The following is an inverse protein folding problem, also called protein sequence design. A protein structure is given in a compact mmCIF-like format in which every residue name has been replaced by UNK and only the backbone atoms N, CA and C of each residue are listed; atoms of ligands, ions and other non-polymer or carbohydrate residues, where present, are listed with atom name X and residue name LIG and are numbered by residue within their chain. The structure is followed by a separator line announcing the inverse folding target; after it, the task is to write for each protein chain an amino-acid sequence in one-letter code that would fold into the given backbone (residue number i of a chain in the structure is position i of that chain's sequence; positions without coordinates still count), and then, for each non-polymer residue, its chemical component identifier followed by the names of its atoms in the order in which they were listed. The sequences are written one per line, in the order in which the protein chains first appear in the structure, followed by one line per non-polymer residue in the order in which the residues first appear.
data_IF_486475984367
#
_entry.id   IF_486475984367
#
_cell.length_a   1.000
_cell.length_b   1.000
_cell.length_c   1.000
_cell.angle_alpha   90.00
_cell.angle_beta   90.00
_cell.angle_gamma   90.00
#
_symmetry.space_group_name_H-M   'P 1'
#
loop_
_entity.id
_entity.type
_entity.pdbx_description
1 polymer ?
#
# COMPACT_ATOMS: atom_id res chain seq x y z
N UNK A 1 -19.79 -26.62 -17.32
CA UNK A 1 -20.32 -25.47 -15.85
C UNK A 1 -19.65 -24.08 -16.10
N UNK A 2 -21.21 -23.53 -15.81
CA UNK A 2 -21.24 -21.86 -16.07
C UNK A 2 -20.39 -21.74 -15.03
N UNK A 3 -20.27 -20.43 -15.90
CA UNK A 3 -19.03 -19.30 -14.83
C UNK A 3 -20.19 -18.47 -13.94
N UNK A 4 -20.36 -19.10 -13.03
CA UNK A 4 -20.91 -17.86 -11.76
C UNK A 4 -21.06 -16.64 -12.31
N UNK A 5 -20.78 -15.84 -12.56
CA UNK A 5 -20.65 -14.38 -12.71
C UNK A 5 -21.31 -14.10 -11.19
N UNK A 6 -20.50 -13.63 -10.33
CA UNK A 6 -20.22 -13.54 -9.37
C UNK A 6 -20.95 -11.92 -9.28
N UNK A 7 -21.89 -11.45 -8.64
CA UNK A 7 -22.01 -9.93 -8.19
C UNK A 7 -22.14 -9.86 -7.18
N UNK A 8 -21.42 -8.49 -6.67
CA UNK A 8 -21.08 -8.19 -5.27
C UNK A 8 -22.31 -7.88 -4.75
N UNK A 9 -22.89 -8.39 -3.55
CA UNK A 9 -24.03 -8.07 -2.82
C UNK A 9 -23.79 -6.73 -1.96
N UNK A 10 -24.06 -5.88 -2.12
CA UNK A 10 -23.83 -4.40 -1.96
C UNK A 10 -23.01 -3.56 -2.31
N UNK A 11 -23.42 -2.35 -2.57
CA UNK A 11 -22.72 -1.17 -3.32
C UNK A 11 -21.54 -1.39 -3.85
N UNK A 12 -21.47 -1.86 -5.30
CA UNK A 12 -20.37 -1.68 -5.81
C UNK A 12 -19.09 -0.53 -5.49
N UNK A 13 -17.74 -1.06 -5.04
CA UNK A 13 -17.04 -0.03 -5.02
C UNK A 13 -17.18 1.24 -5.92
N UNK A 14 -17.25 2.65 -5.89
CA UNK A 14 -17.47 3.52 -6.97
C UNK A 14 -15.97 4.09 -6.49
N UNK A 15 -15.55 3.71 -8.06
CA UNK A 15 -14.05 5.01 -8.08
C UNK A 15 -14.47 6.48 -7.86
N UNK A 16 -13.85 6.37 -7.22
CA UNK A 16 -14.41 8.71 -6.69
C UNK A 16 -13.43 9.17 -7.18
N UNK A 17 -13.56 10.35 -7.54
CA UNK A 17 -12.47 11.12 -8.61
C UNK A 17 -12.58 12.64 -7.20
N UNK A 18 -11.54 13.65 -7.27
CA UNK A 18 -11.59 14.60 -6.50
C UNK A 18 -11.23 14.43 -5.17
N UNK A 19 -10.82 15.80 -4.54
CA UNK A 19 -10.16 15.77 -3.17
C UNK A 19 -10.76 15.34 -1.83
N UNK A 20 -10.43 14.45 -0.96
CA UNK A 20 -11.12 13.91 -0.16
C UNK A 20 -11.21 15.13 1.11
N UNK A 21 -11.96 15.93 1.79
CA UNK A 21 -12.24 17.04 2.85
C UNK A 21 -11.17 16.46 3.79
N UNK A 22 -10.05 17.47 4.01
CA UNK A 22 -8.89 17.34 5.47
C UNK A 22 -10.29 17.46 6.72
N UNK A 23 -10.07 16.49 7.49
CA UNK A 23 -10.37 16.57 8.86
C UNK A 23 -9.83 17.09 9.57
N UNK A 24 -9.70 17.10 10.97
CA UNK A 24 -8.61 18.08 12.26
C UNK A 24 -7.76 16.68 12.21
N UNK A 25 -8.02 15.36 12.39
CA UNK A 25 -7.07 14.41 12.52
C UNK A 25 -6.36 14.59 11.32
N UNK A 26 -6.92 14.58 10.09
CA UNK A 26 -6.07 14.31 8.99
C UNK A 26 -5.37 15.82 8.08
N UNK A 27 -5.32 17.01 8.73
CA UNK A 27 -4.78 18.10 8.47
C UNK A 27 -3.35 18.19 8.53
N UNK A 28 -2.43 18.21 7.60
CA UNK A 28 -1.04 18.32 7.62
C UNK A 28 -0.61 19.43 8.02
N UNK A 29 -0.32 20.09 9.56
CA UNK A 29 0.14 20.80 10.15
C UNK A 29 1.57 21.32 10.16
N UNK A 30 2.50 20.36 9.77
CA UNK A 30 3.68 20.83 9.84
C UNK A 30 3.94 21.02 8.01
N UNK A 31 4.69 21.56 7.76
CA UNK A 31 4.89 22.15 6.51
C UNK A 31 3.85 21.63 5.52
N UNK A 32 2.36 22.09 5.28
CA UNK A 32 1.20 22.55 4.57
C UNK A 32 1.12 21.88 2.91
N UNK A 33 2.36 22.27 2.99
CA UNK A 33 2.32 22.46 1.22
C UNK A 33 3.10 21.61 0.43
N UNK A 34 3.39 20.54 1.61
CA UNK A 34 3.63 19.17 1.50
C UNK A 34 2.64 18.19 1.25
N UNK A 35 1.25 18.55 1.72
CA UNK A 35 -0.14 17.61 1.42
C UNK A 35 -0.76 17.90 0.29
N UNK A 36 -1.39 16.48 0.32
CA UNK A 36 -2.56 16.41 -0.70
C UNK A 36 -3.32 15.31 -0.66
N UNK A 37 -4.48 16.37 -0.75
CA UNK A 37 -5.91 15.28 0.07
C UNK A 37 -6.59 14.84 -1.66
N UNK A 38 -5.92 14.75 -2.83
CA UNK A 38 -6.32 14.70 -4.54
C UNK A 38 -6.40 13.02 -4.30
N UNK A 39 -7.62 12.69 -4.51
CA UNK A 39 -7.57 11.06 -4.53
C UNK A 39 -6.70 10.49 -5.40
N UNK A 40 -6.50 11.29 -6.68
CA UNK A 40 -5.92 10.00 -7.40
C UNK A 40 -4.27 9.97 -6.92
N UNK A 41 -3.54 11.21 -6.49
CA UNK A 41 -2.28 11.21 -5.68
C UNK A 41 -2.20 10.29 -4.54
N UNK A 42 -3.22 10.28 -3.71
CA UNK A 42 -3.28 9.07 -2.52
C UNK A 42 -3.35 7.56 -2.73
N UNK A 43 -4.38 7.54 -4.05
CA UNK A 43 -4.42 6.09 -4.53
C UNK A 43 -3.10 5.83 -5.37
N UNK A 44 -2.01 6.31 -6.00
CA UNK A 44 -1.42 5.97 -6.69
C UNK A 44 -0.64 5.77 -5.78
N UNK A 45 0.05 6.56 -4.48
CA UNK A 45 0.73 5.88 -3.53
C UNK A 45 0.04 4.64 -2.92
N UNK A 46 -0.73 4.24 -2.65
CA UNK A 46 -1.41 2.84 -2.05
C UNK A 46 -1.24 2.04 -3.21
N UNK A 47 -1.76 2.52 -4.68
CA UNK A 47 -1.10 1.01 -5.55
C UNK A 47 0.19 0.74 -6.08
N UNK A 48 1.02 1.87 -5.73
CA UNK A 48 2.22 1.43 -5.79
C UNK A 48 3.48 0.71 -5.08
N UNK A 49 2.32 0.77 -3.67
CA UNK A 49 3.08 -0.39 -2.47
C UNK A 49 2.80 -1.71 -2.33
N UNK A 50 3.39 -2.37 -1.95
CA UNK A 50 2.94 -4.01 -1.75
C UNK A 50 2.70 -3.73 0.03
N UNK A 51 3.38 -3.28 0.57
CA UNK A 51 3.32 -3.63 2.22
C UNK A 51 2.36 -2.15 2.94
N UNK A 52 1.91 -2.01 4.00
CA UNK A 52 0.96 -1.25 4.60
C UNK A 52 1.62 -1.14 5.74
N UNK A 53 1.65 -0.45 7.01
CA UNK A 53 1.81 -0.69 8.08
C UNK A 53 0.24 -0.17 8.96
N UNK A 54 -0.31 -1.25 9.75
CA UNK A 54 -1.66 -0.67 10.32
C UNK A 54 -1.03 -0.56 12.20
N UNK A 55 -1.43 0.55 12.49
CA UNK A 55 -1.11 0.85 13.71
C UNK A 55 -3.05 1.03 14.66
N UNK A 56 -2.68 0.46 15.67
CA UNK A 56 -4.26 0.32 16.40
C UNK A 56 -4.15 0.25 18.09
N UNK A 57 -4.47 0.33 18.78
CA UNK A 57 -4.30 0.07 20.32
C UNK A 57 -5.31 -1.03 20.95
N UNK A 58 -4.96 -1.69 21.92
CA UNK A 58 -5.72 -2.60 22.66
C UNK A 58 -5.21 -2.37 24.03
N UNK A 59 -6.46 -1.85 24.77
CA UNK A 59 -6.24 -0.59 25.50
C UNK A 59 -5.52 0.51 25.54
N UNK A 60 -4.06 0.48 26.86
CA UNK A 60 -3.17 1.56 26.70
C UNK A 60 -2.41 1.31 25.65
N UNK A 61 -2.35 -0.42 25.07
CA UNK A 61 -1.25 -0.45 24.29
C UNK A 61 -1.05 -0.13 22.77
N UNK A 62 -0.95 0.88 22.54
CA UNK A 62 -0.14 0.77 20.93
C UNK A 62 0.61 -0.67 20.25
N UNK A 63 0.37 -0.63 18.91
CA UNK A 63 0.46 -2.04 18.09
C UNK A 63 0.66 -1.26 16.32
N UNK A 64 2.05 -1.51 15.89
CA UNK A 64 1.78 -1.48 14.14
C UNK A 64 2.73 -2.70 13.79
N UNK A 65 1.75 -3.13 12.44
CA UNK A 65 1.71 -4.43 12.49
C UNK A 65 2.05 -3.80 10.47
N UNK A 66 2.47 -4.61 9.74
CA UNK A 66 3.21 -4.46 8.60
C UNK A 66 2.50 -5.42 7.92
N UNK A 67 1.80 -5.40 7.00
CA UNK A 67 1.28 -6.40 6.31
C UNK A 67 0.81 -5.86 4.19
N UNK A 68 0.79 -7.12 3.70
CA UNK A 68 0.01 -6.52 2.45
C UNK A 68 -1.02 -5.81 2.48
N UNK A 69 -1.34 -5.28 1.18
CA UNK A 69 -2.94 -4.53 1.19
C UNK A 69 -3.19 -4.36 -0.22
N UNK A 70 -4.34 -4.54 -0.96
CA UNK A 70 -4.83 -4.08 -1.99
C UNK A 70 -6.03 -3.21 -2.15
N UNK A 71 -5.83 -2.13 -2.51
CA UNK A 71 -7.13 -0.67 -3.01
C UNK A 71 -7.95 -1.61 -4.15
N UNK A 72 -9.41 -1.37 -3.40
CA UNK A 72 -10.31 -1.97 -4.83
C UNK A 72 -11.01 -0.53 -4.88
N UNK A 73 -11.13 -0.25 -5.80
CA UNK A 73 -12.04 1.84 -5.66
C UNK A 73 -11.55 2.21 -4.84
N UNK A 74 -12.77 2.76 -4.00
CA UNK A 74 -12.42 3.72 -2.96
C UNK A 74 -12.27 2.90 -1.11
N UNK A 75 -11.97 1.87 -1.14
CA UNK A 75 -11.54 1.14 0.16
C UNK A 75 -10.27 0.17 -0.14
N UNK A 76 -9.49 0.10 1.10
CA UNK A 76 -8.12 -0.88 1.45
C UNK A 76 -8.95 -1.59 2.29
N UNK A 77 -8.14 -2.81 1.32
CA UNK A 77 -8.23 -3.67 1.84
C UNK A 77 -7.32 -4.98 2.92
N UNK A 78 -7.20 -5.74 3.81
CA UNK A 78 -5.79 -6.06 4.39
C UNK A 78 -6.42 -7.38 4.87
N UNK A 79 -5.90 -8.78 5.16
CA UNK A 79 -6.28 -10.06 5.48
C UNK A 79 -4.98 -10.64 6.25
N UNK A 80 -5.54 -11.82 6.77
CA UNK A 80 -4.54 -12.14 7.45
C UNK A 80 -5.15 -13.50 7.97
N UNK A 81 -4.92 -14.44 9.36
CA UNK A 81 -5.62 -15.43 9.98
C UNK A 81 -6.69 -14.86 10.66
N UNK A 82 -7.76 -15.56 11.12
CA UNK A 82 -8.73 -15.28 12.19
C UNK A 82 -8.37 -15.22 13.32
N UNK A 83 -7.00 -15.76 13.57
CA UNK A 83 -6.37 -15.65 15.06
C UNK A 83 -5.60 -14.27 15.07
N UNK A 84 -5.78 -13.56 14.28
CA UNK A 84 -4.37 -12.35 14.25
C UNK A 84 -5.59 -11.46 15.33
N UNK A 85 -4.51 -11.09 16.77
CA UNK A 85 -4.89 -9.62 17.16
C UNK A 85 -5.49 -8.57 16.40
N UNK A 86 -4.54 -8.06 15.75
CA UNK A 86 -5.13 -6.95 14.79
C UNK A 86 -6.25 -6.74 14.27
N UNK A 87 -6.44 -8.21 13.42
CA UNK A 87 -7.73 -8.46 12.53
C UNK A 87 -9.23 -8.56 13.81
N UNK A 88 -8.93 -9.21 15.02
CA UNK A 88 -10.13 -9.49 16.07
C UNK A 88 -10.60 -8.32 16.79
N UNK A 89 -9.56 -7.10 17.34
CA UNK A 89 -9.44 -5.70 17.33
C UNK A 89 -10.33 -5.14 16.22
N UNK A 90 -9.46 -5.19 15.37
CA UNK A 90 -9.93 -4.43 14.10
C UNK A 90 -11.95 -4.60 13.72
N UNK A 91 -11.96 -6.36 13.89
CA UNK A 91 -13.14 -6.63 13.56
C UNK A 91 -14.56 -6.10 15.00
N UNK A 92 -14.02 -5.93 16.29
CA UNK A 92 -14.04 -5.25 16.97
C UNK A 92 -14.98 -3.38 17.19
N UNK A 93 -14.25 -2.94 15.98
CA UNK A 93 -14.59 -1.30 15.79
C UNK A 93 -13.61 -0.78 15.77
N UNK A 94 -12.16 -1.48 16.41
CA UNK A 94 -10.88 -0.44 16.81
C UNK A 94 -10.76 0.49 15.61
N UNK A 95 -10.37 1.27 15.89
CA UNK A 95 -9.58 2.34 15.56
C UNK A 95 -8.60 2.12 14.55
N UNK A 96 -8.61 2.57 13.03
CA UNK A 96 -6.96 2.24 12.83
C UNK A 96 -6.10 3.21 11.95
N UNK A 97 -5.31 3.17 12.32
CA UNK A 97 -4.34 4.33 11.27
C UNK A 97 -3.28 3.37 10.55
N UNK A 98 -3.46 3.40 9.21
CA UNK A 98 -2.77 2.33 8.32
C UNK A 98 -1.99 3.73 7.20
N UNK A 99 -0.75 3.52 7.30
CA UNK A 99 0.60 4.33 6.14
C UNK A 99 1.34 3.55 5.36
N UNK A 100 1.48 4.15 4.33
CA UNK A 100 2.35 3.47 3.40
C UNK A 100 3.12 4.83 3.40
N UNK A 101 4.95 4.06 2.82
CA UNK A 101 5.67 5.34 2.40
C UNK A 101 6.33 4.64 1.48
N UNK A 102 7.06 5.51 0.50
CA UNK A 102 7.74 5.40 -0.37
C UNK A 102 9.05 6.31 -0.10
N UNK A 103 10.27 5.70 -0.64
CA UNK A 103 11.81 6.19 -0.05
C UNK A 103 12.19 6.83 -1.60
N UNK A 104 12.00 8.59 -1.95
CA UNK A 104 11.97 7.89 -3.37
C UNK A 104 13.69 8.64 -3.67
N UNK A 105 14.31 8.67 -2.32
CA UNK A 105 15.69 9.28 -2.35
C UNK A 105 16.28 10.15 -1.16
N UNK A 106 17.59 10.37 -0.91
CA UNK A 106 18.35 11.49 0.17
C UNK A 106 18.39 12.35 -0.38
N UNK A 107 18.14 13.51 0.49
CA UNK A 107 18.70 14.69 0.76
C UNK A 107 19.75 15.57 0.91
N UNK A 108 20.83 15.32 0.40
CA UNK A 108 21.97 15.84 1.17
C UNK A 108 22.09 17.58 1.16
N UNK A 109 22.09 18.23 2.39
CA UNK A 109 22.49 19.95 2.20
C UNK A 109 23.67 20.09 2.77
N UNK A 110 24.04 21.34 2.83
CA UNK A 110 25.10 22.04 2.97
C UNK A 110 24.85 22.08 4.51
N UNK A 111 24.27 21.87 5.74
CA UNK A 111 24.23 22.32 7.14
C UNK A 111 23.77 20.71 7.53
N UNK A 112 23.63 19.95 8.42
CA UNK A 112 22.83 18.92 9.19
C UNK A 112 21.69 19.03 9.49
N UNK A 113 20.77 20.37 9.49
CA UNK A 113 19.86 20.39 9.84
C UNK A 113 18.80 20.66 8.50
N UNK A 114 19.61 21.12 7.57
CA UNK A 114 18.46 20.79 6.35
C UNK A 114 18.62 19.26 5.34
N UNK A 115 19.54 18.46 6.10
CA UNK A 115 19.30 16.78 5.44
C UNK A 115 17.81 16.63 5.15
N UNK A 116 17.22 15.77 4.16
CA UNK A 116 16.31 15.29 4.11
C UNK A 116 15.91 14.04 3.48
N UNK A 117 15.13 13.25 3.21
CA UNK A 117 14.73 12.18 2.16
C UNK A 117 13.61 12.95 1.35
N UNK A 118 13.37 12.31 0.03
CA UNK A 118 12.11 13.15 -0.79
C UNK A 118 11.87 11.57 -1.15
N UNK A 119 10.26 11.63 -0.54
CA UNK A 119 9.11 10.30 -0.10
C UNK A 119 7.69 11.30 -0.62
N UNK A 120 7.18 9.64 -0.90
CA UNK A 120 5.29 9.68 -0.95
C UNK A 120 5.24 9.26 0.26
N UNK A 121 3.76 9.61 0.82
CA UNK A 121 3.00 8.55 1.78
C UNK A 121 1.88 9.13 2.17
N UNK A 122 1.05 8.06 2.45
CA UNK A 122 -0.32 8.14 2.65
C UNK A 122 -0.71 7.82 4.39
N UNK A 123 -1.36 8.80 4.94
CA UNK A 123 -1.96 7.75 6.39
C UNK A 123 -3.77 7.94 6.18
N UNK A 124 -4.34 6.90 6.37
CA UNK A 124 -5.32 6.60 6.58
C UNK A 124 -5.97 6.15 7.58
N UNK A 125 -7.22 7.28 8.08
CA UNK A 125 -7.67 6.94 9.54
C UNK A 125 -9.39 6.23 9.42
N UNK A 126 -9.53 5.76 10.56
CA UNK A 126 -11.10 4.92 10.11
C UNK A 126 -11.23 3.55 11.21
N UNK A 127 -12.37 3.33 11.04
CA UNK A 127 -12.84 1.68 11.44
C UNK A 127 -12.84 0.86 10.00
N UNK A 128 -12.48 -0.32 10.18
CA UNK A 128 -12.96 -1.07 9.50
C UNK A 128 -13.84 -2.17 9.64
N UNK A 129 -14.55 -2.93 8.49
CA UNK A 129 -15.49 -3.82 8.38
C UNK A 129 -14.92 -5.06 8.04
N UNK A 130 -15.31 -6.02 8.98
CA UNK A 130 -15.06 -7.49 8.50
C UNK A 130 -16.13 -8.01 7.13
N UNK A 131 -14.88 -8.54 6.81
CA UNK A 131 -15.64 -9.38 5.55
C UNK A 131 -16.44 -10.42 5.79
N UNK A 132 -17.78 -10.88 5.84
CA UNK A 132 -18.22 -12.24 5.83
C UNK A 132 -18.39 -12.93 4.53
N UNK A 133 -18.90 -12.67 3.76
CA UNK A 133 -19.22 -12.97 2.10
C UNK A 133 -18.26 -13.79 2.00
N UNK A 134 -17.90 -15.24 1.72
CA UNK A 134 -16.84 -16.00 1.07
C UNK A 134 -16.68 -15.55 -0.28
N UNK A 135 -17.51 -14.63 -1.22
CA UNK A 135 -17.64 -14.46 -2.93
C UNK A 135 -16.44 -13.02 -2.23
N UNK A 136 -17.21 -12.54 -1.89
CA UNK A 136 -16.44 -11.03 -1.59
C UNK A 136 -15.01 -11.36 -1.19
N UNK A 137 -14.71 -12.33 0.01
CA UNK A 137 -13.40 -12.59 0.37
C UNK A 137 -12.46 -13.10 -0.61
N UNK A 138 -13.24 -14.03 -1.69
CA UNK A 138 -12.40 -14.58 -3.36
C UNK A 138 -12.03 -13.56 -3.98
N UNK A 139 -12.65 -12.52 -4.06
CA UNK A 139 -12.00 -10.97 -4.85
C UNK A 139 -11.65 -10.22 -4.44
N UNK A 140 -11.59 -9.99 -3.25
CA UNK A 140 -10.30 -9.13 -2.60
C UNK A 140 -8.93 -10.33 -2.50
N UNK A 141 -8.78 -11.63 -1.99
CA UNK A 141 -7.93 -12.31 -2.36
C UNK A 141 -7.25 -12.50 -3.54
N UNK A 142 -8.39 -12.57 -4.82
CA UNK A 142 -7.73 -12.14 -5.82
C UNK A 142 -6.59 -11.07 -6.36
N UNK A 143 -7.84 -10.25 -5.81
CA UNK A 143 -6.96 -8.30 -6.09
C UNK A 143 -5.82 -8.13 -5.53
N UNK A 144 -5.63 -8.79 -4.33
CA UNK A 144 -4.47 -9.09 -3.76
C UNK A 144 -2.97 -10.11 -4.51
N UNK A 145 -3.76 -11.00 -4.76
CA UNK A 145 -2.58 -11.96 -5.74
C UNK A 145 -1.82 -10.85 -6.71
N UNK A 146 -3.46 -10.34 -7.76
CA UNK A 146 -3.22 -9.54 -8.58
C UNK A 146 -2.25 -8.29 -8.41
N UNK A 147 -2.24 -8.37 -7.18
CA UNK A 147 -1.60 -6.60 -6.77
C UNK A 147 0.03 -7.22 -6.69
N UNK A 148 0.27 -8.03 -6.05
CA UNK A 148 1.48 -8.63 -5.63
C UNK A 148 2.03 -8.85 -7.13
N UNK A 149 1.30 -10.07 -7.95
CA UNK A 149 2.21 -10.66 -9.03
C UNK A 149 1.06 -10.88 -9.64
N UNK A 150 0.63 -9.89 -10.71
CA UNK A 150 -0.73 -9.63 -12.15
C UNK A 150 -0.01 -10.79 -12.64
N UNK A 151 -1.31 -11.87 -13.40
CA UNK A 151 -1.24 -13.17 -13.83
C UNK A 151 -1.29 -14.21 -13.23
N UNK A 152 -0.78 -14.48 -11.67
CA UNK A 152 -0.58 -15.29 -11.05
C UNK A 152 -1.78 -16.00 -10.94
N UNK A 153 -2.78 -15.41 -10.18
CA UNK A 153 -4.10 -16.19 -9.67
C UNK A 153 -4.36 -16.95 -11.25
N UNK A 154 -4.48 -17.35 -12.36
CA UNK A 154 -4.55 -18.02 -12.96
C UNK A 154 -3.87 -19.25 -13.46
N UNK A 155 -2.35 -19.03 -12.46
CA UNK A 155 -1.67 -19.83 -12.85
C UNK A 155 -1.63 -20.71 -11.27
N UNK A 156 -2.31 -20.72 -9.93
CA UNK A 156 -2.90 -21.51 -8.57
C UNK A 156 -3.52 -21.81 -8.40
N UNK A 157 -3.76 -22.91 -7.67
CA UNK A 157 -4.76 -23.72 -6.97
C UNK A 157 -5.35 -22.55 -6.38
N UNK A 158 -6.94 -21.87 -6.39
CA UNK A 158 -7.72 -21.34 -5.71
C UNK A 158 -7.85 -22.13 -4.14
N UNK A 159 -8.01 -21.00 -3.44
CA UNK A 159 -8.42 -21.22 -2.07
C UNK A 159 -9.96 -22.31 -1.67
N UNK A 160 -9.37 -23.45 -0.75
CA UNK A 160 -11.06 -23.95 -0.54
C UNK A 160 -11.38 -23.87 0.51
N UNK A 161 -12.73 -23.65 0.53
CA UNK A 161 -13.71 -23.59 1.77
C UNK A 161 -12.95 -22.87 2.73
N UNK A 162 -12.40 -24.37 3.72
CA UNK A 162 -11.33 -24.42 5.18
C UNK A 162 -10.48 -22.92 4.99
N UNK A 163 -9.88 -22.95 4.11
CA UNK A 163 -8.57 -21.45 3.92
C UNK A 163 -9.57 -20.41 4.03
N UNK A 164 -10.57 -20.36 3.28
CA UNK A 164 -11.65 -18.95 3.16
C UNK A 164 -11.79 -19.09 4.65
N UNK A 165 -12.43 -19.88 5.46
CA UNK A 165 -13.09 -19.36 6.42
C UNK A 165 -12.25 -19.44 7.19
N UNK A 166 -10.80 -20.19 7.19
CA UNK A 166 -9.68 -19.33 8.36
C UNK A 166 -8.55 -18.36 7.93
N UNK A 167 -9.59 -17.13 6.81
CA UNK A 167 -8.88 -16.06 6.55
C UNK A 167 -9.90 -15.24 7.01
N UNK A 168 -9.65 -14.07 7.38
CA UNK A 168 -10.11 -12.71 7.77
C UNK A 168 -9.95 -11.84 6.63
N UNK A 169 -10.80 -10.98 6.51
CA UNK A 169 -10.18 -10.27 5.36
C UNK A 169 -11.12 -8.70 5.54
N UNK A 170 -10.04 -7.80 6.11
CA UNK A 170 -11.20 -6.53 6.85
C UNK A 170 -11.37 -5.38 5.29
N UNK A 171 -12.12 -4.61 5.31
CA UNK A 171 -12.36 -3.49 4.30
C UNK A 171 -12.39 -2.01 4.99
N UNK A 172 -11.50 -1.23 4.99
CA UNK A 172 -11.71 0.14 5.33
C UNK A 172 -11.58 0.79 3.98
N UNK A 173 -12.42 1.89 4.76
CA UNK A 173 -13.81 3.12 3.53
C UNK A 173 -11.89 4.31 3.31
N UNK A 174 -11.49 4.71 2.10
CA UNK A 174 -10.39 5.92 2.43
C UNK A 174 -11.70 6.84 2.28
N UNK A 175 -11.92 7.28 3.22
CA UNK A 175 -13.09 8.71 3.30
C UNK A 175 -12.45 10.05 4.50
N UNK A 176 -11.21 9.12 5.25
CA UNK A 176 -10.40 9.98 6.41
C UNK A 176 -8.92 9.78 5.30
N UNK A 177 -8.57 10.53 5.20
CA UNK A 177 -6.65 10.24 4.19
C UNK A 177 -6.20 11.66 4.21
N UNK A 178 -4.58 11.57 4.23
CA UNK A 178 -4.13 12.71 3.17
C UNK A 178 -2.85 12.13 3.01
N UNK A 179 -2.25 12.65 2.09
CA UNK A 179 -0.87 12.08 1.63
C UNK A 179 0.06 13.47 1.82
N UNK A 180 1.06 12.71 1.80
CA UNK A 180 2.57 13.96 2.17
C UNK A 180 3.70 13.58 1.40
N UNK A 181 4.06 14.31 0.62
CA UNK A 181 4.68 14.10 -0.50
C UNK A 181 5.95 15.41 -0.27
N UNK A 182 7.38 15.08 -0.07
CA UNK A 182 8.54 16.02 -0.54
C UNK A 182 9.49 15.29 -1.83
N UNK A 183 9.70 16.38 -2.91
CA UNK A 183 10.60 16.19 -3.85
C UNK A 183 11.51 17.45 -4.06
N UNK A 184 12.70 17.43 -4.58
CA UNK A 184 13.49 18.12 -5.00
C UNK A 184 14.71 17.69 -3.85
N UNK A 185 15.30 19.47 -4.48
CA UNK A 185 16.75 19.62 -3.99
C UNK A 185 16.98 19.82 -2.26
N UNK A 186 17.79 19.67 -1.87
CA UNK A 186 17.81 20.24 -0.60
C UNK A 186 17.91 22.13 -0.61
N UNK A 187 16.89 22.50 0.32
CA UNK A 187 16.87 24.10 0.60
C UNK A 187 17.48 24.49 2.15
N UNK A 188 18.77 25.34 1.84
CA UNK A 188 19.88 25.99 2.49
C UNK A 188 19.44 27.24 2.84
N UNK A 189 20.02 27.64 4.25
CA UNK A 189 19.45 29.15 4.30
C UNK A 189 20.46 29.64 3.31
N UNK A 190 20.43 31.03 3.07
CA UNK A 190 21.11 32.04 1.69
C UNK A 190 22.59 31.70 2.06
N UNK A 191 22.94 31.38 3.49
CA UNK A 191 24.34 31.79 3.96
C UNK A 191 25.24 30.92 3.66
N UNK A 192 24.52 29.40 3.53
CA UNK A 192 25.06 28.15 3.40
C UNK A 192 25.50 27.66 2.00
N UNK A 193 24.84 28.41 1.52
CA UNK A 193 25.28 28.67 -0.42
C UNK A 193 26.33 29.04 -1.02
N UNK A 194 26.83 29.79 -0.28
CA UNK A 194 28.57 30.20 -0.31
C UNK A 194 29.43 29.23 0.25
N UNK A 195 28.82 28.17 0.75
CA UNK A 195 29.88 27.06 1.52
C UNK A 195 30.49 25.89 0.19
N UNK A 196 31.55 25.64 0.41
CA UNK A 196 32.05 24.90 -0.70
C UNK A 196 31.94 23.34 -0.45
N UNK A 197 30.64 22.94 0.03
CA UNK A 197 30.26 21.98 0.46
C UNK A 197 28.97 21.09 -0.77
N UNK A 198 29.64 20.24 -1.19
CA UNK A 198 28.34 19.55 -1.99
C UNK A 198 27.13 19.21 -1.23
N UNK A 199 26.49 19.36 -2.17
CA UNK A 199 24.73 19.28 -1.71
C UNK A 199 23.90 18.58 -3.26
N UNK A 200 22.80 17.59 -2.90
CA UNK A 200 22.00 17.55 -4.22
C UNK A 200 21.36 16.45 -3.50
N UNK A 201 20.81 15.44 -4.65
CA UNK A 201 20.43 14.28 -4.32
C UNK A 201 20.99 13.17 -4.57
N UNK A 202 20.32 12.05 -3.99
CA UNK A 202 21.06 10.41 -3.95
C UNK A 202 19.26 9.95 -4.51
N UNK A 203 18.87 9.71 -5.91
CA UNK A 203 18.03 9.04 -5.94
C UNK A 203 17.95 7.56 -5.41
N UNK A 204 16.70 6.72 -5.17
CA UNK A 204 16.65 5.71 -4.21
C UNK A 204 15.76 4.94 -5.50
N UNK A 205 15.89 4.11 -5.82
CA UNK A 205 14.49 2.83 -6.92
C UNK A 205 15.03 1.44 -6.21
N UNK A 206 13.29 0.64 -5.96
CA UNK A 206 13.58 -0.80 -5.82
C UNK A 206 13.27 -1.39 -7.50
N UNK A 207 14.28 -2.34 -7.07
CA UNK A 207 13.96 -3.43 -8.70
C UNK A 207 13.74 -5.11 -7.81
N UNK A 208 13.40 -5.58 -9.31
CA UNK A 208 13.22 -7.15 -8.84
C UNK A 208 14.58 -7.33 -9.10
N UNK A 209 14.94 -8.81 -9.15
CA UNK A 209 16.03 -9.65 -9.30
C UNK A 209 15.66 -10.57 -9.89
N UNK A 210 16.46 -11.54 -10.29
CA UNK A 210 16.38 -12.76 -10.78
C UNK A 210 15.69 -13.61 -10.42
N UNK A 211 14.23 -14.57 -10.62
CA UNK A 211 13.42 -15.22 -9.31
C UNK A 211 14.91 -16.19 -9.44
N UNK A 212 14.05 -16.99 -7.79
CA UNK A 212 14.63 -17.95 -7.66
C UNK A 212 13.72 -19.32 -7.75
N UNK A 213 14.49 -20.27 -8.21
CA UNK A 213 13.36 -21.92 -8.01
C UNK A 213 13.53 -21.91 -6.63
N UNK A 214 12.19 -22.76 -6.22
CA UNK A 214 11.95 -23.13 -5.27
C UNK A 214 12.79 -25.13 -5.54
N UNK A 215 13.51 -25.03 -4.70
CA UNK A 215 14.04 -26.62 -4.47
C UNK A 215 13.49 -27.75 -4.78
N UNK A 216 11.97 -27.77 -4.30
CA UNK A 216 10.82 -28.76 -4.94
C UNK A 216 10.56 -28.89 -5.97
N UNK A 217 11.06 -27.83 -7.16
CA UNK A 217 10.50 -27.37 -8.60
C UNK A 217 10.66 -28.29 -9.04
N UNK A 218 9.71 -29.34 -9.96
CA UNK A 218 10.94 -30.08 -11.54
C UNK A 218 11.25 -29.21 -12.09
N UNK A 219 13.31 -29.17 -12.18
CA UNK A 219 14.13 -28.06 -12.86
C UNK A 219 13.78 -28.00 -14.52
N UNK A 220 12.49 -29.41 -14.63
CA UNK A 220 11.85 -29.11 -16.63
C UNK A 220 10.64 -28.15 -16.15
N UNK A 221 10.10 -27.99 -14.96
CA UNK A 221 9.10 -27.13 -15.44
C UNK A 221 9.67 -25.25 -15.75
N UNK A 222 9.17 -24.88 -16.67
CA UNK A 222 9.42 -23.42 -17.70
C UNK A 222 8.81 -22.93 -16.47
N UNK A 223 9.73 -21.67 -15.86
CA UNK A 223 9.13 -20.52 -15.80
C UNK A 223 8.00 -19.05 -16.52
N UNK A 224 7.06 -18.95 -15.86
CA UNK A 224 5.58 -18.37 -16.62
C UNK A 224 6.29 -17.19 -17.09
N UNK A 225 5.72 -16.83 -18.07
CA UNK A 225 6.06 -15.53 -18.51
C UNK A 225 5.93 -14.30 -17.79
N UNK A 226 4.62 -13.61 -16.42
CA UNK A 226 4.22 -13.20 -15.63
C UNK A 226 5.64 -13.34 -14.69
N UNK A 227 6.12 -14.29 -14.07
CA UNK A 227 7.20 -14.11 -13.31
C UNK A 227 8.52 -13.77 -14.15
N UNK A 228 9.34 -13.98 -15.05
CA UNK A 228 10.52 -13.47 -15.72
C UNK A 228 10.17 -11.92 -16.18
N UNK A 229 8.54 -11.43 -16.21
CA UNK A 229 8.43 -10.00 -17.08
C UNK A 229 8.22 -9.53 -15.66
N UNK A 230 8.34 -9.74 -14.30
CA UNK A 230 7.85 -9.36 -13.45
C UNK A 230 8.36 -7.87 -12.96
N UNK A 231 7.00 -6.92 -12.84
CA UNK A 231 7.79 -5.60 -12.73
C UNK A 231 6.80 -5.10 -10.96
N UNK A 232 7.79 -4.43 -10.09
CA UNK A 232 6.98 -3.91 -8.84
C UNK A 232 5.66 -3.15 -8.91
N UNK A 233 5.09 -2.98 -8.37
CA UNK A 233 3.87 -1.64 -8.77
C UNK A 233 4.03 -0.50 -9.35
N UNK A 234 5.15 0.10 -8.07
CA UNK A 234 5.81 1.16 -8.38
C UNK A 234 6.53 1.06 -9.88
N UNK A 235 6.84 0.29 -10.68
CA UNK A 235 7.58 0.01 -11.97
C UNK A 235 6.55 -0.54 -12.99
N UNK A 236 5.34 -0.39 -12.80
CA UNK A 236 4.55 -1.10 -13.70
C UNK A 236 4.28 -0.14 -15.09
N UNK A 237 4.21 1.54 -14.73
CA UNK A 237 3.66 2.00 -15.63
C UNK A 237 5.21 3.16 -16.43
N UNK A 238 6.64 2.61 -15.75
CA UNK A 238 7.74 3.50 -16.43
C UNK A 238 8.33 2.82 -17.14
N UNK A 239 8.26 3.36 -18.58
CA UNK A 239 9.41 2.69 -19.66
C UNK A 239 10.40 2.25 -19.01
N UNK A 240 11.19 1.45 -19.38
CA UNK A 240 12.66 1.15 -19.67
C UNK A 240 13.35 1.78 -20.18
N UNK A 241 14.26 2.65 -19.72
CA UNK A 241 14.69 3.70 -20.91
C UNK A 241 16.52 2.85 -20.29
#
# INVERSE_FOLDING_TARGET
MEEKVWRFSQAQPVHRTGAIAPTARTRVKRIPKRASYDRDAIYSILDTALVCHVGFAIGPQPYVIPTLHVRIADRLYVHGSAASRMLGAAAEGTPLAVTVTHIDGLVLARSAFHHSVNYRSVVILGAATLIADPAEKLVVMKGLIDHVAPGRWEHIRHPNEKELAATSVLSLPIVEASAKLRSGDPLDDEADYALPIWAGQIPIATKTLTPIFDARVDPSTPVPAHVMEYRLPANRGARIT
#
